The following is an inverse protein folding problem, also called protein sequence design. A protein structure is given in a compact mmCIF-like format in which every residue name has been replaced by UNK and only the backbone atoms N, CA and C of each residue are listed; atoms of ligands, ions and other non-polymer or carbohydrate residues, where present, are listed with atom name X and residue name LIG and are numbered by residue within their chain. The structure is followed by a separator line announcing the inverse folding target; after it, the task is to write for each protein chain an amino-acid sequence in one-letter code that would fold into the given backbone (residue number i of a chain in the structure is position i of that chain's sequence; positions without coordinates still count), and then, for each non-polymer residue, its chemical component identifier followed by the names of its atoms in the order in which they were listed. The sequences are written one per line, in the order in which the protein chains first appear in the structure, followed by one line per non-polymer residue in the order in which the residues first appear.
data_IF_728063539088
#
_entry.id   IF_728063539088
#
_cell.length_a   1.000
_cell.length_b   1.000
_cell.length_c   1.000
_cell.angle_alpha   90.00
_cell.angle_beta   90.00
_cell.angle_gamma   90.00
#
_symmetry.space_group_name_H-M   'P 1'
#
loop_
_entity.id
_entity.type
_entity.pdbx_description
1 polymer ?
#
# COMPACT_ATOMS: atom_id res chain seq x y z
N UNK A 1 -2.65 -12.60 4.19
CA UNK A 1 -3.77 -12.31 2.74
C UNK A 1 -2.22 -12.47 1.70
N UNK A 2 -2.68 -12.84 0.74
CA UNK A 2 -1.76 -13.32 -0.52
C UNK A 2 -2.46 -12.53 -1.74
N UNK A 3 -1.50 -12.45 -2.55
CA UNK A 3 -1.93 -11.98 -4.31
C UNK A 3 -2.07 -13.57 -4.83
N UNK A 4 -3.34 -13.73 -5.29
CA UNK A 4 -3.39 -14.73 -6.19
C UNK A 4 -2.25 -15.21 -7.02
N UNK A 5 -2.37 -16.25 -7.39
CA UNK A 5 -0.78 -17.01 -8.16
C UNK A 5 -0.74 -16.82 -9.35
N UNK A 6 -2.04 -16.50 -10.30
CA UNK A 6 -2.60 -16.24 -11.71
C UNK A 6 -2.28 -14.63 -11.94
N UNK A 7 -2.04 -13.72 -10.72
CA UNK A 7 -2.17 -12.36 -10.92
C UNK A 7 -0.32 -12.38 -11.59
N UNK A 8 -0.46 -11.13 -12.22
CA UNK A 8 0.92 -10.48 -12.55
C UNK A 8 1.53 -8.86 -12.14
N UNK A 9 2.76 -9.04 -11.81
CA UNK A 9 3.44 -7.66 -11.69
C UNK A 9 3.38 -6.57 -12.57
N UNK A 10 2.37 -5.71 -12.62
CA UNK A 10 1.93 -4.63 -14.01
C UNK A 10 3.06 -3.21 -13.81
N UNK A 11 3.02 -2.82 -12.57
CA UNK A 11 3.97 -1.93 -12.24
C UNK A 11 4.65 -1.55 -11.15
N UNK A 12 5.80 -0.85 -10.47
CA UNK A 12 5.97 -0.46 -9.27
C UNK A 12 6.61 0.72 -9.38
N UNK A 13 6.09 1.44 -8.37
CA UNK A 13 6.48 3.00 -8.25
C UNK A 13 7.95 3.09 -8.28
N UNK A 14 8.33 4.02 -8.27
CA UNK A 14 10.33 4.68 -7.76
C UNK A 14 9.98 4.77 -6.50
N UNK A 15 10.72 4.31 -5.42
CA UNK A 15 11.20 4.33 -3.91
C UNK A 15 10.65 6.01 -3.48
N UNK A 16 9.73 5.51 -2.84
CA UNK A 16 9.74 6.99 -1.96
C UNK A 16 10.65 7.15 -0.33
N UNK A 17 10.84 8.50 0.07
CA UNK A 17 10.79 9.50 1.37
C UNK A 17 9.74 9.92 1.70
N UNK A 18 9.84 10.88 2.97
CA UNK A 18 9.21 11.55 3.47
C UNK A 18 8.98 12.92 2.26
N UNK A 19 9.91 13.36 1.70
CA UNK A 19 10.30 14.46 1.05
C UNK A 19 9.51 14.15 -0.87
N UNK A 20 9.20 12.65 -0.84
CA UNK A 20 9.08 12.75 -2.31
C UNK A 20 7.99 11.57 -2.56
N UNK A 21 7.15 11.07 -1.37
CA UNK A 21 6.23 10.39 -1.10
C UNK A 21 4.72 11.31 -1.63
N UNK A 22 4.20 10.42 -2.60
CA UNK A 22 2.68 10.89 -2.82
C UNK A 22 2.05 11.33 -1.94
N UNK A 23 1.32 12.67 -1.51
CA UNK A 23 0.32 13.05 -0.58
C UNK A 23 -1.11 12.24 -0.57
N UNK A 24 -0.83 12.12 -1.71
CA UNK A 24 -2.53 10.58 -1.84
C UNK A 24 -2.08 9.82 -0.98
N UNK A 25 -1.00 9.22 -0.54
CA UNK A 25 -0.80 8.18 0.11
C UNK A 25 -0.83 8.18 1.72
N UNK A 26 -0.36 9.27 1.97
CA UNK A 26 -0.66 9.77 3.42
C UNK A 26 -2.55 9.91 3.66
N UNK A 27 -3.51 10.17 2.88
CA UNK A 27 -4.60 10.69 2.73
C UNK A 27 -5.26 8.90 2.86
N UNK A 28 -6.62 9.12 2.83
CA UNK A 28 -7.28 7.87 2.56
C UNK A 28 -7.75 7.80 0.96
N UNK A 29 -7.12 6.78 0.67
CA UNK A 29 -7.30 5.99 -0.56
C UNK A 29 -7.64 4.44 -0.84
N UNK A 30 -7.81 3.80 -1.94
CA UNK A 30 -7.30 2.82 -1.98
C UNK A 30 -7.29 2.11 -3.80
N UNK A 31 -7.25 0.74 -3.99
CA UNK A 31 -6.71 0.37 -5.05
C UNK A 31 -7.98 -0.03 -6.39
N UNK A 32 -7.54 0.29 -7.23
CA UNK A 32 -8.58 -0.16 -8.40
C UNK A 32 -9.23 -1.18 -8.28
N UNK A 33 -10.33 -1.48 -8.29
CA UNK A 33 -11.03 -3.34 -8.75
C UNK A 33 -10.41 -3.93 -9.57
N UNK A 34 -10.09 -5.58 -9.04
CA UNK A 34 -8.96 -6.61 -9.58
C UNK A 34 -7.38 -5.53 -9.23
N UNK A 35 -6.97 -5.01 -8.49
CA UNK A 35 -5.82 -4.23 -8.25
C UNK A 35 -5.02 -4.74 -6.92
N UNK A 36 -4.30 -5.00 -6.77
CA UNK A 36 -3.76 -5.52 -5.63
C UNK A 36 -2.46 -5.08 -5.27
N UNK A 37 -2.11 -4.06 -4.22
CA UNK A 37 -0.92 -3.51 -4.06
C UNK A 37 0.00 -4.16 -2.88
N UNK A 38 1.19 -4.35 -3.46
CA UNK A 38 2.28 -4.62 -2.30
C UNK A 38 3.17 -3.38 -1.95
N UNK A 39 3.28 -2.89 -0.85
CA UNK A 39 4.12 -2.07 -0.26
C UNK A 39 5.23 -2.67 0.75
N UNK A 40 6.46 -2.65 -0.05
CA UNK A 40 7.69 -2.91 0.80
C UNK A 40 8.41 -2.13 1.86
N UNK A 41 8.85 -1.93 2.63
CA UNK A 41 9.45 -1.17 3.30
C UNK A 41 11.36 -1.47 3.18
N UNK A 42 12.40 -0.44 2.80
CA UNK A 42 13.55 -0.73 2.91
C UNK A 42 14.58 -0.27 3.67
N UNK A 43 14.36 0.88 4.96
CA UNK A 43 14.61 1.43 5.87
C UNK A 43 13.37 1.92 6.64
N UNK A 44 13.40 2.40 8.12
CA UNK A 44 12.56 3.07 8.52
C UNK A 44 11.37 1.81 8.63
N UNK A 45 10.34 2.28 8.95
CA UNK A 45 8.92 1.82 9.43
C UNK A 45 8.07 2.82 8.70
N UNK A 46 6.68 2.34 8.22
CA UNK A 46 5.75 3.00 7.49
C UNK A 46 4.51 1.95 8.06
N UNK A 47 3.48 2.79 9.22
CA UNK A 47 1.99 2.17 10.01
C UNK A 47 1.01 2.66 8.62
N UNK A 48 0.30 1.29 8.02
CA UNK A 48 -0.28 1.29 7.39
C UNK A 48 -1.57 1.31 8.39
N UNK A 49 -3.09 1.91 7.85
CA UNK A 49 -4.20 2.25 8.65
C UNK A 49 -5.15 1.80 7.83
N UNK A 50 -6.07 0.84 7.92
CA UNK A 50 -7.09 0.58 7.28
C UNK A 50 -8.69 0.85 7.63
N UNK A 51 -9.62 1.11 6.87
CA UNK A 51 -10.65 1.30 7.16
C UNK A 51 -11.67 0.52 6.76
N UNK A 52 -13.08 0.27 7.18
CA UNK A 52 -13.98 -0.74 6.35
C UNK A 52 -14.62 -0.31 5.16
N UNK A 53 -14.85 1.71 5.24
CA UNK A 53 -15.00 2.48 3.62
C UNK A 53 -14.54 3.53 4.02
N UNK A 54 -14.56 4.58 2.80
CA UNK A 54 -14.74 6.25 2.73
C UNK A 54 -14.67 6.87 4.00
N UNK A 55 -16.01 7.16 4.53
CA UNK A 55 -16.66 7.60 5.66
C UNK A 55 -16.52 7.00 6.86
N UNK A 56 -16.03 5.68 7.17
CA UNK A 56 -15.68 5.22 8.69
C UNK A 56 -14.51 6.10 9.54
N UNK A 57 -15.34 6.36 10.27
CA UNK A 57 -15.15 7.48 11.64
C UNK A 57 -13.55 6.97 12.36
N UNK A 58 -13.02 5.45 12.25
CA UNK A 58 -12.02 4.80 12.91
C UNK A 58 -11.55 3.69 11.95
N UNK A 59 -10.27 3.99 12.02
CA UNK A 59 -9.70 2.53 11.73
C UNK A 59 -9.98 1.39 12.20
N UNK A 60 -10.36 0.12 11.49
CA UNK A 60 -10.42 -1.25 11.50
C UNK A 60 -9.26 -1.71 12.01
N UNK A 61 -8.22 -1.30 11.07
CA UNK A 61 -7.01 -1.77 11.15
C UNK A 61 -5.64 -1.36 10.98
N UNK A 62 -4.48 -1.80 11.79
CA UNK A 62 -3.89 -0.76 11.95
C UNK A 62 -2.03 -1.98 12.06
N UNK A 63 -1.59 -1.67 11.27
CA UNK A 63 -0.51 -2.47 11.22
C UNK A 63 1.33 -2.18 11.01
N UNK A 64 2.35 -1.91 11.88
CA UNK A 64 3.81 -1.18 11.81
C UNK A 64 4.74 -2.15 10.62
N UNK A 65 4.65 -1.96 9.00
CA UNK A 65 5.49 -2.74 8.44
C UNK A 65 7.17 -2.05 8.64
N UNK A 66 8.17 -3.20 9.47
CA UNK A 66 9.64 -2.75 9.54
C UNK A 66 10.28 -2.71 7.97
N UNK A 67 11.52 -2.38 8.15
CA UNK A 67 12.40 -2.75 7.27
C UNK A 67 12.64 -4.17 6.67
N UNK A 68 12.39 -4.61 5.40
CA UNK A 68 12.72 -6.05 5.35
C UNK A 68 11.38 -6.38 5.19
N UNK A 69 10.12 -6.09 5.67
CA UNK A 69 8.66 -6.38 5.74
C UNK A 69 8.24 -6.14 4.46
N UNK A 70 6.97 -6.39 3.96
CA UNK A 70 5.97 -6.04 3.08
C UNK A 70 4.58 -5.71 3.46
N UNK A 71 3.56 -5.15 2.96
CA UNK A 71 2.01 -5.63 3.35
C UNK A 71 1.59 -5.64 2.06
N UNK A 72 0.11 -5.92 1.91
CA UNK A 72 -0.40 -6.26 0.82
C UNK A 72 -1.90 -5.38 0.98
N UNK A 73 -2.35 -4.79 0.36
CA UNK A 73 -3.43 -3.84 0.23
C UNK A 73 -4.25 -4.78 -0.65
N UNK A 74 -5.88 -5.27 -0.65
CA UNK A 74 -6.65 -5.76 -1.41
C UNK A 74 -7.36 -5.00 -2.24
N UNK A 75 -7.77 -5.14 -3.57
CA UNK A 75 -8.82 -4.28 -4.24
C UNK A 75 -9.57 -3.64 -3.44
N UNK A 76 -10.06 -2.06 -3.87
CA UNK A 76 -10.87 -1.07 -3.16
C UNK A 76 -10.97 -1.54 -1.93
N UNK A 77 -10.12 -1.64 -1.09
CA UNK A 77 -10.14 -1.70 0.26
C UNK A 77 -9.40 -0.05 1.04
N UNK A 78 -9.86 0.31 1.56
CA UNK A 78 -9.55 1.72 2.01
C UNK A 78 -8.78 1.71 3.46
N UNK A 79 -7.53 2.56 2.94
CA UNK A 79 -6.77 2.99 3.91
C UNK A 79 -5.53 3.67 3.23
N UNK A 80 -4.63 4.43 4.52
CA UNK A 80 -3.78 5.73 4.12
C UNK A 80 -2.57 4.62 4.91
N UNK A 81 -1.05 5.59 4.50
CA UNK A 81 -0.14 5.06 5.41
C UNK A 81 0.42 6.49 6.01
N UNK A 82 1.21 6.37 7.51
CA UNK A 82 2.13 7.22 8.00
C UNK A 82 3.26 6.38 7.85
N UNK A 83 3.92 7.40 7.89
CA UNK A 83 5.73 7.14 7.79
C UNK A 83 6.19 7.26 9.48
N UNK A 84 6.97 6.45 9.91
CA UNK A 84 7.02 6.23 11.28
C UNK A 84 8.47 6.52 11.52
N UNK A 85 9.33 7.00 10.54
CA UNK A 85 10.23 7.56 10.92
C UNK A 85 10.94 8.14 10.19
N UNK A 86 11.85 9.30 10.57
CA UNK A 86 12.78 10.13 8.97
C UNK A 86 13.36 9.73 7.87
N UNK A 87 14.28 8.74 8.03
CA UNK A 87 14.70 7.68 7.07
C UNK A 87 14.06 6.69 6.18
N UNK A 88 12.85 6.74 6.40
CA UNK A 88 11.74 5.86 6.16
C UNK A 88 11.49 5.65 4.52
N UNK A 89 11.87 4.80 4.05
CA UNK A 89 11.83 4.52 2.82
C UNK A 89 11.46 3.20 2.12
N UNK A 90 10.31 3.80 0.83
CA UNK A 90 9.52 2.30 0.23
C UNK A 90 9.59 2.49 -0.99
N UNK A 91 9.04 1.67 -1.62
CA UNK A 91 7.57 1.95 -2.65
C UNK A 91 7.11 0.85 -2.67
N UNK A 92 6.11 0.46 -4.22
CA UNK A 92 4.93 0.59 -4.14
C UNK A 92 4.64 -1.19 -5.33
N UNK A 93 4.56 -2.13 -5.57
CA UNK A 93 4.49 -3.13 -6.45
C UNK A 93 3.21 -3.20 -6.50
N UNK A 94 2.48 -2.95 -7.81
CA UNK A 94 0.98 -3.36 -8.33
C UNK A 94 0.97 -4.83 -9.06
N UNK A 95 -0.58 -5.20 -8.74
CA UNK A 95 -0.67 -6.83 -9.12
C UNK A 95 -2.01 -6.62 -9.70
N UNK A 96 -2.30 -7.52 -10.86
CA UNK A 96 -3.51 -7.62 -11.52
C UNK A 96 -3.49 -8.78 -12.15
N UNK A 97 -4.58 -9.79 -12.43
CA UNK A 97 -4.83 -10.62 -13.35
C UNK A 97 -4.90 -10.05 -14.71
N UNK A 98 -5.07 -10.85 -15.77
CA UNK A 98 -4.46 -10.31 -17.17
C UNK A 98 -5.70 -9.82 -18.19
N UNK A 99 -6.89 -10.19 -17.45
CA UNK A 99 -8.32 -9.39 -18.10
C UNK A 99 -8.06 -7.92 -17.11
N UNK A 100 -7.62 -7.64 -16.44
CA UNK A 100 -7.84 -6.19 -15.68
C UNK A 100 -6.58 -5.73 -15.60
N UNK A 101 -5.46 -5.77 -16.79
CA UNK A 101 -4.33 -5.03 -17.82
C UNK A 101 -5.14 -4.52 -18.34
N UNK A 102 -5.55 -2.97 -17.88
CA UNK A 102 -5.65 -1.72 -18.66
C UNK A 102 -5.10 -0.71 -18.26
#
# INVERSE_FOLDING_TARGET
MTIPQHFRHTRATPFWDKTTVPQALLNRHNTKQGVYARLSVMRGAVKYVGFADEQAQAAEREVVIKAGCFAISPPQYWHRIELLTDDTYFNLDFFAADADRR
#
